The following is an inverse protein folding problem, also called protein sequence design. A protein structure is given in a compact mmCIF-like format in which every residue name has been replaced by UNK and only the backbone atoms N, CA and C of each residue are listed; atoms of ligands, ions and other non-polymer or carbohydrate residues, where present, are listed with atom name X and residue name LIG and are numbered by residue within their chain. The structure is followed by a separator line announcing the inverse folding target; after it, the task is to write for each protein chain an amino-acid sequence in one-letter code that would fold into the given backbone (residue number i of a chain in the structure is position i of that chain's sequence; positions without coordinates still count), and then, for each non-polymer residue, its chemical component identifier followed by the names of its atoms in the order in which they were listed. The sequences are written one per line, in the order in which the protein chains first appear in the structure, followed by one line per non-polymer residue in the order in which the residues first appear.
data_IF_425735659037
#
_entry.id   IF_425735659037
#
_cell.length_a   1.000
_cell.length_b   1.000
_cell.length_c   1.000
_cell.angle_alpha   90.00
_cell.angle_beta   90.00
_cell.angle_gamma   90.00
#
_symmetry.space_group_name_H-M   'P 1'
#
loop_
_entity.id
_entity.type
_entity.pdbx_description
1 polymer ?
#
# COMPACT_ATOMS: atom_id res chain seq x y z
N UNK A 1 -21.37 -4.81 -5.69
CA UNK A 1 -19.85 -3.88 -4.47
C UNK A 1 -21.00 -3.38 -3.19
N UNK A 2 -21.04 -4.38 -2.25
CA UNK A 2 -21.27 -4.38 -0.83
C UNK A 2 -20.71 -2.71 -0.25
N UNK A 3 -22.03 -2.07 0.60
CA UNK A 3 -21.39 -0.96 1.30
C UNK A 3 -20.51 -1.51 2.27
N UNK A 4 -20.49 -2.51 3.15
CA UNK A 4 -19.05 -3.03 3.36
C UNK A 4 -18.10 -2.70 2.94
N UNK A 5 -17.55 -3.84 1.63
CA UNK A 5 -16.69 -3.70 0.77
C UNK A 5 -16.14 -2.16 0.55
N UNK A 6 -17.04 -1.22 0.44
CA UNK A 6 -16.24 0.11 -0.38
C UNK A 6 -16.19 1.01 1.28
N UNK A 7 -16.46 0.81 2.09
CA UNK A 7 -16.04 1.24 3.87
C UNK A 7 -14.50 0.45 3.78
N UNK A 8 -14.16 -0.50 3.62
CA UNK A 8 -13.14 -1.37 3.95
C UNK A 8 -11.66 -1.01 2.92
N UNK A 9 -12.40 -0.59 1.48
CA UNK A 9 -11.05 0.09 0.70
C UNK A 9 -11.14 1.15 0.87
N UNK A 10 -12.12 1.92 1.79
CA UNK A 10 -11.56 3.39 1.93
C UNK A 10 -10.88 3.44 3.22
N UNK A 11 -10.88 2.61 3.80
CA UNK A 11 -10.34 2.90 5.10
C UNK A 11 -8.67 2.13 5.01
N UNK A 12 -8.52 1.49 3.98
CA UNK A 12 -7.33 0.96 4.03
C UNK A 12 -6.58 2.07 3.00
N UNK A 13 -7.08 2.91 1.71
CA UNK A 13 -6.14 3.86 1.47
C UNK A 13 -6.26 4.73 2.09
N UNK A 14 -7.43 5.70 3.21
CA UNK A 14 -6.77 6.23 4.18
C UNK A 14 -5.25 5.57 4.96
N UNK A 15 -5.99 4.43 5.64
CA UNK A 15 -4.48 4.10 6.18
C UNK A 15 -3.44 4.18 5.75
N UNK A 16 -3.09 3.87 4.08
CA UNK A 16 -1.83 4.17 3.57
C UNK A 16 -1.90 5.41 3.52
N UNK A 17 -2.56 6.44 2.74
CA UNK A 17 -2.13 8.16 2.56
C UNK A 17 -1.60 8.44 3.94
N UNK A 18 -2.35 8.46 5.10
CA UNK A 18 -2.10 9.36 6.41
C UNK A 18 -1.34 8.91 6.83
N UNK A 19 -0.04 7.28 6.79
CA UNK A 19 0.86 7.17 7.24
C UNK A 19 2.18 7.14 6.15
N UNK A 20 1.79 7.63 4.87
CA UNK A 20 2.93 7.99 4.07
C UNK A 20 2.70 9.62 4.24
N UNK A 21 1.97 10.03 4.51
CA UNK A 21 1.84 11.59 4.58
C UNK A 21 2.89 11.78 5.87
N UNK A 22 2.25 11.05 7.26
CA UNK A 22 3.16 11.48 8.47
C UNK A 22 4.67 10.78 7.96
N UNK A 23 5.16 10.11 7.25
CA UNK A 23 6.42 10.10 6.97
C UNK A 23 7.19 10.79 5.96
N UNK A 24 6.46 11.44 5.01
CA UNK A 24 7.30 12.21 4.52
C UNK A 24 6.97 13.85 5.36
N UNK A 25 5.98 14.02 6.10
CA UNK A 25 6.06 15.34 7.06
C UNK A 25 7.51 15.53 7.92
N UNK A 26 8.08 14.31 8.42
CA UNK A 26 9.11 13.94 9.14
C UNK A 26 10.31 13.75 8.19
N UNK A 27 9.86 13.37 6.93
CA UNK A 27 11.19 13.48 6.59
C UNK A 27 12.31 14.53 5.93
N UNK A 28 10.72 15.70 5.66
CA UNK A 28 10.78 16.84 4.32
C UNK A 28 10.93 17.68 6.01
N UNK A 29 10.52 17.99 7.03
CA UNK A 29 10.81 18.42 7.73
C UNK A 29 12.15 18.47 8.75
N UNK A 30 12.49 17.40 8.58
CA UNK A 30 14.41 17.23 8.67
C UNK A 30 15.03 17.73 7.64
N UNK A 31 14.64 17.93 6.63
CA UNK A 31 15.09 18.57 5.15
C UNK A 31 15.19 20.08 6.09
N UNK A 32 13.82 19.98 5.85
CA UNK A 32 13.80 21.84 6.42
C UNK A 32 14.27 22.78 7.91
N UNK A 33 14.40 21.73 8.40
CA UNK A 33 15.41 22.01 9.54
C UNK A 33 17.09 22.14 9.34
N UNK A 34 17.55 21.21 8.56
CA UNK A 34 18.67 20.78 7.90
C UNK A 34 18.99 22.47 7.21
N UNK A 35 17.95 22.64 6.27
CA UNK A 35 18.15 24.01 5.22
C UNK A 35 18.05 25.19 6.30
N UNK A 36 17.31 25.64 7.19
CA UNK A 36 17.25 26.32 8.34
C UNK A 36 18.58 26.57 9.30
N UNK A 37 18.64 25.58 9.62
CA UNK A 37 20.48 25.56 10.59
C UNK A 37 21.48 25.58 9.77
N UNK A 38 21.34 25.86 8.65
CA UNK A 38 22.53 26.33 7.11
C UNK A 38 22.49 27.73 7.15
N UNK A 39 21.38 27.97 6.97
CA UNK A 39 20.92 29.34 7.01
C UNK A 39 20.95 30.00 7.89
N UNK A 40 21.12 29.51 8.92
CA UNK A 40 21.00 30.61 10.45
C UNK A 40 22.72 30.77 10.52
N UNK A 41 23.46 29.52 9.75
CA UNK A 41 24.92 29.93 10.56
C UNK A 41 25.60 30.58 9.30
N UNK A 42 25.40 30.32 7.87
CA UNK A 42 26.05 31.06 6.95
C UNK A 42 25.67 31.76 6.45
N UNK A 43 24.73 32.54 6.79
CA UNK A 43 23.89 33.75 6.37
C UNK A 43 23.19 35.03 6.78
N UNK A 44 24.31 36.15 7.32
CA UNK A 44 24.42 37.00 8.26
C UNK A 44 22.84 37.72 8.30
N UNK A 45 22.24 37.68 6.98
CA UNK A 45 20.18 38.26 6.81
C UNK A 45 19.23 37.12 7.74
N UNK A 46 19.80 36.20 7.21
CA UNK A 46 18.58 34.45 7.57
C UNK A 46 18.82 35.39 9.42
N UNK A 47 20.30 35.08 9.49
CA UNK A 47 20.37 34.81 11.29
C UNK A 47 19.37 35.83 12.26
N UNK A 48 19.63 36.66 11.60
CA UNK A 48 18.64 38.37 11.80
C UNK A 48 17.09 38.28 11.79
N UNK A 49 16.78 37.04 10.99
CA UNK A 49 15.23 36.77 10.99
C UNK A 49 14.60 36.18 12.58
N UNK A 50 13.35 36.68 12.85
CA UNK A 50 12.61 35.99 13.96
C UNK A 50 13.10 34.63 13.98
N UNK A 51 12.97 33.80 15.24
CA UNK A 51 12.24 32.56 14.82
C UNK A 51 11.09 31.67 15.14
N UNK A 52 10.22 33.15 14.89
CA UNK A 52 8.73 32.29 14.16
C UNK A 52 8.91 32.06 12.96
N UNK A 53 9.22 32.79 11.94
CA UNK A 53 9.80 33.28 10.68
C UNK A 53 10.61 31.29 10.20
N UNK A 54 11.46 31.42 10.73
CA UNK A 54 11.95 30.38 10.27
C UNK A 54 11.31 28.90 10.56
N UNK A 55 10.81 28.71 11.76
CA UNK A 55 9.39 27.50 12.53
C UNK A 55 8.64 27.80 10.71
N UNK A 56 8.03 28.40 10.76
CA UNK A 56 6.70 28.94 9.01
C UNK A 56 7.66 28.26 8.17
N UNK A 57 8.52 28.30 7.55
CA UNK A 57 9.34 28.15 6.47
C UNK A 57 9.77 26.38 6.49
N UNK A 58 10.31 26.23 7.59
CA UNK A 58 10.29 24.64 8.02
C UNK A 58 8.81 24.04 7.96
N UNK A 59 7.81 24.33 8.72
CA UNK A 59 6.53 24.14 8.50
C UNK A 59 5.84 24.32 7.30
N UNK A 60 6.48 24.88 6.17
CA UNK A 60 6.28 24.95 4.76
C UNK A 60 7.04 23.76 4.11
N UNK A 61 8.01 23.77 4.19
CA UNK A 61 8.67 22.34 3.69
C UNK A 61 8.09 20.65 3.91
N UNK A 62 7.69 20.99 5.41
CA UNK A 62 7.19 19.66 5.78
C UNK A 62 5.50 19.09 5.31
N UNK A 63 4.98 20.46 5.23
CA UNK A 63 3.25 20.17 4.55
C UNK A 63 3.55 20.08 3.02
N UNK A 64 4.57 20.34 2.75
CA UNK A 64 4.77 19.85 1.00
C UNK A 64 4.83 18.69 1.44
N UNK A 65 6.17 18.04 2.24
CA UNK A 65 6.62 16.77 2.02
C UNK A 65 5.38 15.83 2.32
N UNK A 66 4.70 16.19 3.03
CA UNK A 66 3.63 15.64 3.90
C UNK A 66 2.25 15.51 2.41
N UNK A 67 2.14 16.44 2.07
CA UNK A 67 1.03 15.85 0.64
C UNK A 67 1.72 15.18 -0.22
N UNK A 68 2.81 15.76 -0.97
CA UNK A 68 3.57 14.93 -2.43
C UNK A 68 3.83 13.29 -1.70
N UNK A 69 3.92 13.19 -0.84
CA UNK A 69 4.02 11.49 0.02
C UNK A 69 2.52 10.82 0.16
N UNK A 70 1.72 11.79 0.49
CA UNK A 70 0.48 11.20 0.78
C UNK A 70 -0.20 10.85 -1.01
N UNK A 71 -0.14 11.61 -1.67
CA UNK A 71 -0.82 11.77 -3.01
C UNK A 71 0.23 10.20 -3.58
N UNK A 72 1.55 10.31 -3.70
CA UNK A 72 1.95 9.54 -4.62
C UNK A 72 1.85 7.91 -3.95
N UNK A 73 1.71 7.59 -2.73
CA UNK A 73 1.12 6.42 -2.32
C UNK A 73 -0.64 6.20 -2.63
N UNK A 74 -1.26 6.81 -2.55
CA UNK A 74 -2.56 6.90 -3.05
C UNK A 74 -2.58 5.92 -4.42
N UNK A 75 -1.86 7.45 -5.24
CA UNK A 75 -1.88 6.72 -6.73
C UNK A 75 -1.12 5.97 -6.99
N UNK A 76 0.09 5.23 -6.60
CA UNK A 76 0.92 4.09 -6.61
C UNK A 76 -0.26 2.74 -5.77
N UNK A 77 -0.95 3.01 -5.12
CA UNK A 77 -2.29 2.16 -4.45
C UNK A 77 -3.10 2.11 -5.81
N UNK A 78 -3.90 2.63 -6.08
CA UNK A 78 -4.77 2.73 -7.24
C UNK A 78 -4.06 2.40 -8.60
N UNK A 79 -2.76 2.62 -8.57
CA UNK A 79 -2.21 1.89 -10.08
C UNK A 79 -2.29 0.49 -9.83
N UNK A 80 -1.65 -0.02 -8.65
CA UNK A 80 -1.27 -1.33 -8.74
C UNK A 80 -2.88 -2.15 -8.47
N UNK A 81 -3.92 -1.59 -7.69
CA UNK A 81 -5.53 -1.90 -7.65
C UNK A 81 -5.58 -2.21 -9.30
N UNK A 82 -5.58 -1.49 -10.38
CA UNK A 82 -6.08 -1.12 -11.55
C UNK A 82 -5.27 -2.45 -12.50
N UNK A 83 -3.91 -2.41 -12.32
CA UNK A 83 -2.89 -3.64 -12.63
C UNK A 83 -3.81 -4.74 -12.55
N UNK A 84 -4.22 -5.18 -10.96
CA UNK A 84 -3.97 -6.28 -10.51
C UNK A 84 -5.47 -6.62 -11.20
N UNK A 85 -6.85 -5.77 -11.32
CA UNK A 85 -8.23 -6.34 -11.87
C UNK A 85 -8.00 -6.68 -13.40
N UNK A 86 -7.14 -5.59 -14.15
CA UNK A 86 -6.89 -5.99 -15.29
C UNK A 86 -6.14 -7.39 -15.43
N UNK A 87 -5.24 -7.32 -15.41
CA UNK A 87 -4.38 -9.00 -15.11
C UNK A 87 -5.67 -10.28 -14.82
N UNK A 88 -6.17 -9.81 -13.65
CA UNK A 88 -7.30 -10.63 -13.54
C UNK A 88 -8.32 -10.59 -14.34
N UNK A 89 -8.96 -9.33 -15.01
CA UNK A 89 -9.91 -9.58 -16.32
C UNK A 89 -9.74 -10.58 -17.63
N UNK A 90 -8.36 -10.37 -17.86
CA UNK A 90 -7.51 -11.17 -18.54
C UNK A 90 -7.39 -12.61 -18.27
N UNK A 91 -6.87 -12.73 -17.40
CA UNK A 91 -6.93 -14.39 -17.04
C UNK A 91 -8.27 -14.88 -17.23
N UNK A 92 -9.39 -14.17 -16.70
CA UNK A 92 -10.83 -14.75 -17.14
C UNK A 92 -10.95 -14.71 -18.43
N UNK A 93 -10.65 -13.88 -19.35
CA UNK A 93 -11.37 -13.71 -20.44
C UNK A 93 -10.39 -14.95 -21.64
N UNK A 94 -9.23 -15.15 -20.61
CA UNK A 94 -8.76 -16.66 -21.66
C UNK A 94 -8.79 -17.61 -21.01
N UNK A 95 -9.44 -18.07 -19.76
CA UNK A 95 -9.44 -18.98 -19.00
C UNK A 95 -11.35 -19.44 -19.56
N UNK A 96 -12.18 -18.37 -19.55
CA UNK A 96 -13.23 -18.39 -20.62
C UNK A 96 -13.59 -18.98 -21.87
N UNK A 97 -12.54 -18.31 -22.81
CA UNK A 97 -11.97 -18.57 -24.21
C UNK A 97 -11.74 -20.59 -24.29
N UNK A 98 -10.72 -20.58 -23.18
CA UNK A 98 -10.19 -22.20 -23.61
C UNK A 98 -11.24 -23.19 -23.17
N UNK A 99 -12.60 -22.90 -22.45
CA UNK A 99 -13.81 -23.29 -22.49
C UNK A 99 -14.91 -23.19 -23.31
N UNK A 100 -14.54 -22.39 -24.44
CA UNK A 100 -15.62 -22.18 -24.98
C UNK A 100 -16.64 -21.55 -25.55
N UNK A 101 -16.54 -20.77 -23.90
CA UNK A 101 -17.57 -19.99 -23.72
C UNK A 101 -17.50 -18.14 -23.77
N UNK A 102 -17.81 -17.38 -24.20
CA UNK A 102 -17.93 -16.07 -24.05
C UNK A 102 -17.68 -15.37 -22.91
N UNK A 103 -16.59 -14.70 -22.57
CA UNK A 103 -16.37 -13.95 -21.72
C UNK A 103 -17.65 -12.32 -21.00
N UNK A 104 -18.66 -12.90 -20.89
CA UNK A 104 -19.45 -11.43 -21.10
C UNK A 104 -19.47 -11.56 -19.23
N UNK A 105 -20.40 -10.51 -19.17
CA UNK A 105 -19.76 -9.75 -17.38
C UNK A 105 -20.93 -11.00 -16.04
N UNK A 106 -21.55 -11.84 -16.40
CA UNK A 106 -21.85 -12.62 -15.77
C UNK A 106 -21.10 -14.08 -15.83
N UNK A 107 -20.73 -14.39 -17.05
CA UNK A 107 -19.50 -15.44 -16.84
C UNK A 107 -18.44 -15.36 -16.21
N UNK A 108 -17.81 -14.03 -16.15
CA UNK A 108 -16.68 -13.44 -15.61
C UNK A 108 -16.82 -13.63 -13.59
N UNK A 109 -18.16 -12.78 -13.69
CA UNK A 109 -18.60 -13.02 -12.34
C UNK A 109 -18.55 -14.32 -12.00
N UNK A 110 -19.24 -15.60 -12.63
CA UNK A 110 -19.09 -16.66 -12.03
C UNK A 110 -18.05 -17.60 -11.76
N UNK A 111 -16.76 -17.31 -12.74
CA UNK A 111 -15.37 -17.61 -12.96
C UNK A 111 -14.90 -16.62 -11.50
N UNK A 112 -15.04 -15.90 -11.38
CA UNK A 112 -14.09 -15.02 -10.13
C UNK A 112 -14.45 -15.73 -9.05
N UNK A 113 -16.43 -16.16 -8.51
CA UNK A 113 -16.44 -17.31 -7.64
C UNK A 113 -16.07 -18.63 -7.07
N UNK A 114 -16.23 -19.31 -8.42
CA UNK A 114 -15.33 -20.59 -8.62
C UNK A 114 -13.54 -20.61 -8.32
N UNK A 115 -13.40 -19.65 -8.87
CA UNK A 115 -11.70 -18.91 -8.45
C UNK A 115 -11.54 -18.90 -7.11
N UNK A 116 -12.42 -18.21 -6.34
CA UNK A 116 -12.33 -18.24 -4.94
C UNK A 116 -12.76 -19.22 -3.75
N UNK A 117 -13.81 -20.18 -4.51
CA UNK A 117 -14.21 -21.38 -3.59
C UNK A 117 -13.08 -22.48 -3.77
N UNK A 118 -12.24 -22.36 -5.22
CA UNK A 118 -11.22 -23.35 -5.51
C UNK A 118 -9.58 -23.05 -4.46
N UNK A 119 -9.68 -21.82 -4.27
CA UNK A 119 -8.47 -21.23 -3.77
C UNK A 119 -8.63 -21.50 -1.86
N UNK A 120 -9.91 -21.32 -1.66
CA UNK A 120 -10.44 -21.51 0.05
C UNK A 120 -10.06 -23.11 0.26
N UNK A 121 -10.81 -23.81 -0.88
CA UNK A 121 -10.78 -25.32 -0.73
C UNK A 121 -8.97 -25.77 -0.69
N UNK A 122 -8.44 -25.33 -1.65
CA UNK A 122 -6.63 -25.40 -1.11
C UNK A 122 -6.13 -24.83 0.05
N UNK A 123 -6.18 -23.70 0.01
CA UNK A 123 -6.12 -23.22 1.51
C UNK A 123 -6.37 -24.54 2.53
N UNK A 124 -7.58 -24.56 3.20
CA UNK A 124 -7.93 -25.72 3.86
C UNK A 124 -7.55 -27.04 3.78
N UNK A 125 -7.26 -27.58 2.52
CA UNK A 125 -6.21 -28.84 2.73
C UNK A 125 -5.16 -28.64 2.51
N UNK A 126 -4.78 -27.22 2.33
CA UNK A 126 -3.08 -27.24 3.00
C UNK A 126 -2.96 -27.04 4.16
N UNK A 127 -3.86 -26.53 5.29
CA UNK A 127 -4.05 -26.21 6.55
C UNK A 127 -4.04 -27.61 7.38
N UNK A 128 -4.89 -28.23 6.48
CA UNK A 128 -5.52 -29.30 7.45
C UNK A 128 -3.62 -30.38 6.95
N UNK A 129 -3.21 -30.40 5.71
CA UNK A 129 -1.73 -31.34 5.62
C UNK A 129 -0.79 -31.05 6.62
N UNK A 130 -0.70 -29.50 6.83
CA UNK A 130 0.49 -28.85 8.06
C UNK A 130 0.06 -29.48 9.15
N UNK A 131 -1.07 -29.02 9.51
CA UNK A 131 -1.37 -30.25 11.26
C UNK A 131 -1.74 -31.64 10.70
N UNK A 132 -1.68 -32.46 10.32
CA UNK A 132 -1.37 -33.63 10.10
C UNK A 132 -0.01 -34.05 9.67
N UNK A 133 1.35 -33.29 9.46
CA UNK A 133 2.84 -33.67 9.31
C UNK A 133 2.63 -33.75 11.16
N UNK A 134 2.94 -34.52 12.37
CA UNK A 134 3.89 -34.86 12.93
C UNK A 134 5.02 -34.22 12.71
N UNK A 135 5.56 -32.68 13.38
CA UNK A 135 6.54 -32.68 13.91
C UNK A 135 7.61 -33.25 14.05
N UNK A 136 8.24 -33.72 12.45
CA UNK A 136 9.72 -34.39 12.13
C UNK A 136 11.00 -33.44 12.92
N UNK A 137 11.18 -33.95 14.06
CA UNK A 137 12.53 -33.78 14.99
C UNK A 137 12.83 -32.59 14.47
N UNK A 138 13.10 -31.54 15.51
CA UNK A 138 14.14 -30.67 15.62
C UNK A 138 15.52 -31.30 16.16
N UNK A 139 16.53 -31.68 15.25
CA UNK A 139 17.90 -32.29 15.24
C UNK A 139 17.84 -31.58 16.90
N UNK A 140 18.26 -32.27 17.70
CA UNK A 140 19.00 -31.92 18.64
C UNK A 140 20.56 -32.52 18.36
N UNK A 141 20.81 -31.10 18.14
CA UNK A 141 22.73 -30.88 17.92
C UNK A 141 23.25 -31.13 19.44
N UNK A 142 23.10 -32.30 19.64
CA UNK A 142 24.42 -32.73 20.84
C UNK A 142 25.79 -32.74 20.63
N UNK A 143 26.67 -31.64 20.56
CA UNK A 143 28.08 -32.04 20.11
C UNK A 143 28.80 -30.59 20.74
#
# INVERSE_FOLDING_TARGET
MSRGHRKEDVEKAYQIQSRAGAIGFAQYGAVGLGLASIGHHFWPSFRRQTLPFKAFLVTIVSVYGLCIRAENALQTYEQETRLHESALRREARMDLARRGLVATETEIAKWKTERTQILAAEAEARARARAGQPTAAAPVSSQ
#
